data_IF_939692465677
#
_entry.id   IF_939692465677
#
_cell.length_a   1.000
_cell.length_b   1.000
_cell.length_c   1.000
_cell.angle_alpha   90.00
_cell.angle_beta   90.00
_cell.angle_gamma   90.00
#
_symmetry.space_group_name_H-M   'P 1'
#
loop_
_entity.id
_entity.type
_entity.pdbx_description
1 polymer ?
#
# COMPACT_ATOMS: atom_id res chain seq x y z
N UNK A 1 -10.77 -27.86 1.67
CA UNK A 1 -9.94 -27.62 2.88
C UNK A 1 -11.17 -26.87 3.33
N UNK A 2 -11.34 -27.66 4.82
CA UNK A 2 -12.82 -26.46 5.70
C UNK A 2 -12.12 -25.60 6.35
N UNK A 3 -12.17 -24.27 5.76
CA UNK A 3 -11.82 -22.70 6.22
C UNK A 3 -12.01 -22.53 7.83
N UNK A 4 -13.52 -23.02 7.90
CA UNK A 4 -13.69 -23.01 9.11
C UNK A 4 -12.81 -23.87 10.15
N UNK A 5 -12.62 -24.94 9.68
CA UNK A 5 -11.93 -25.50 11.54
C UNK A 5 -10.48 -25.22 10.99
N UNK A 6 -9.82 -24.46 10.00
CA UNK A 6 -8.56 -23.88 9.92
C UNK A 6 -8.41 -22.61 10.39
N UNK A 7 -9.86 -21.80 10.34
CA UNK A 7 -9.42 -20.70 11.16
C UNK A 7 -9.50 -20.48 12.73
N UNK A 8 -10.84 -21.84 12.95
CA UNK A 8 -10.76 -22.00 14.52
C UNK A 8 -9.32 -22.30 15.04
N UNK A 9 -8.75 -23.04 14.18
CA UNK A 9 -7.20 -23.96 14.44
C UNK A 9 -6.24 -22.48 14.80
N UNK A 10 -5.87 -21.37 14.04
CA UNK A 10 -5.65 -20.51 13.87
C UNK A 10 -5.75 -19.21 14.66
N UNK A 11 -6.64 -19.41 15.35
CA UNK A 11 -7.38 -18.45 16.78
C UNK A 11 -6.41 -19.35 17.84
N UNK A 12 -6.75 -20.27 17.83
CA UNK A 12 -6.14 -21.31 19.29
C UNK A 12 -5.16 -21.01 19.46
N UNK A 13 -4.15 -20.90 17.72
CA UNK A 13 -2.65 -21.06 18.32
C UNK A 13 -1.95 -19.84 18.09
N UNK A 14 -3.24 -18.52 18.06
CA UNK A 14 -2.39 -17.19 18.57
C UNK A 14 -2.97 -17.05 20.27
N UNK A 15 -3.27 -17.83 20.92
CA UNK A 15 -3.36 -18.55 22.52
C UNK A 15 -1.93 -18.56 23.13
N UNK A 16 -1.39 -19.57 22.12
CA UNK A 16 -0.14 -19.88 22.72
C UNK A 16 0.89 -19.31 22.02
N UNK A 17 0.98 -19.23 20.86
CA UNK A 17 2.08 -18.61 20.24
C UNK A 17 1.83 -17.03 20.43
N UNK A 18 2.98 -16.33 20.13
CA UNK A 18 3.41 -14.49 20.55
C UNK A 18 3.13 -14.28 18.93
N UNK A 19 3.76 -15.30 17.55
CA UNK A 19 3.90 -14.58 16.26
C UNK A 19 3.03 -15.82 15.33
N UNK A 20 2.27 -15.43 14.40
CA UNK A 20 1.41 -16.20 13.65
C UNK A 20 1.75 -15.84 12.05
N UNK A 21 1.74 -16.79 11.11
CA UNK A 21 1.82 -15.96 9.69
C UNK A 21 0.90 -16.01 9.10
N UNK A 22 0.24 -15.57 7.78
CA UNK A 22 -1.08 -16.10 6.95
C UNK A 22 -1.03 -14.92 5.75
N UNK A 23 -1.54 -15.22 4.94
CA UNK A 23 -1.72 -14.66 3.76
C UNK A 23 -2.62 -13.67 3.55
N UNK A 24 -2.72 -12.71 2.71
CA UNK A 24 -3.98 -11.91 2.43
C UNK A 24 -4.93 -12.59 1.49
N UNK A 25 -6.52 -12.65 1.71
CA UNK A 25 -6.89 -13.13 0.21
C UNK A 25 -8.14 -11.91 0.47
N UNK A 26 -8.28 -11.65 -1.04
CA UNK A 26 -8.99 -10.39 -1.64
C UNK A 26 -8.63 -9.49 -1.42
N UNK A 27 -9.26 -8.09 -1.78
CA UNK A 27 -8.98 -6.86 -1.68
C UNK A 27 -9.44 -5.74 -0.96
N UNK A 28 -9.82 -6.02 0.03
CA UNK A 28 -10.59 -5.52 1.27
C UNK A 28 -9.72 -4.35 2.24
N UNK A 29 -8.32 -4.81 2.21
CA UNK A 29 -7.37 -3.62 2.67
C UNK A 29 -6.17 -2.82 1.34
N UNK A 30 -6.56 -2.84 -0.46
CA UNK A 30 -6.29 -2.77 -0.99
C UNK A 30 -6.30 -1.19 -0.59
N UNK A 31 -5.22 -0.10 -0.96
CA UNK A 31 -3.55 -0.48 -1.61
C UNK A 31 -3.02 -1.07 -0.80
N UNK A 32 -3.34 -0.86 0.90
CA UNK A 32 -2.27 -1.42 1.59
C UNK A 32 -1.85 -2.84 1.57
N UNK A 33 -2.62 -3.41 1.58
CA UNK A 33 -2.38 -4.71 1.58
C UNK A 33 -2.72 -5.44 0.78
N UNK A 34 -2.08 -6.20 -0.44
CA UNK A 34 -2.45 -6.84 -2.06
C UNK A 34 -2.85 -8.44 -1.54
N UNK A 35 -3.74 -9.08 -1.85
CA UNK A 35 -3.87 -10.36 -2.11
C UNK A 35 -2.67 -11.29 -2.58
N UNK A 36 -2.13 -12.27 -1.92
CA UNK A 36 -0.99 -13.12 -1.62
C UNK A 36 0.16 -12.34 -0.64
N UNK A 37 0.02 -11.40 -0.18
CA UNK A 37 0.94 -10.55 0.32
C UNK A 37 1.17 -11.82 2.01
N UNK A 38 2.26 -11.77 2.88
CA UNK A 38 2.46 -12.77 3.92
C UNK A 38 2.17 -11.55 5.13
N UNK A 39 1.65 -11.90 6.16
CA UNK A 39 1.41 -11.40 7.29
C UNK A 39 2.06 -11.92 8.55
N UNK A 40 2.93 -11.04 8.92
CA UNK A 40 2.93 -11.40 10.53
C UNK A 40 2.29 -10.87 11.28
N UNK A 41 1.31 -11.72 12.15
CA UNK A 41 0.57 -11.07 12.93
C UNK A 41 1.40 -11.58 14.39
N UNK A 42 1.26 -10.41 15.33
CA UNK A 42 1.26 -10.63 16.63
C UNK A 42 -0.08 -10.25 17.92
N UNK A 43 0.37 -11.18 19.11
CA UNK A 43 -0.93 -11.02 19.72
C UNK A 43 -0.30 -10.12 20.54
N UNK A 44 -1.12 -8.84 21.31
CA UNK A 44 -0.80 -7.86 22.03
C UNK A 44 -2.01 -8.02 23.39
N UNK A 45 -1.98 -7.30 24.52
CA UNK A 45 -2.35 -7.18 25.29
C UNK A 45 -3.77 -6.25 25.10
N UNK A 46 -3.66 -5.09 24.33
CA UNK A 46 -4.19 -4.26 23.95
C UNK A 46 -4.13 -3.93 22.33
N UNK A 47 -5.04 -3.01 21.57
CA UNK A 47 -5.08 -2.47 20.60
C UNK A 47 -4.80 -0.94 20.22
N UNK A 48 -3.91 -0.33 19.28
CA UNK A 48 -4.60 1.09 19.28
C UNK A 48 -5.21 1.26 18.00
N UNK A 49 -5.81 2.38 17.86
CA UNK A 49 -6.70 3.00 16.70
C UNK A 49 -5.63 3.33 15.20
N UNK A 50 -6.26 2.49 14.24
CA UNK A 50 -4.50 2.51 13.37
C UNK A 50 -4.15 1.08 13.12
N UNK A 51 -4.21 0.03 14.14
CA UNK A 51 -3.74 -0.64 13.77
C UNK A 51 -4.57 -1.86 13.06
N UNK A 52 -3.78 -2.51 11.87
CA UNK A 52 -4.49 -3.54 11.28
C UNK A 52 -4.66 -4.78 12.07
N UNK A 53 -5.72 -5.59 12.11
CA UNK A 53 -6.21 -6.35 13.36
C UNK A 53 -6.63 -7.65 12.08
N UNK A 54 -6.16 -8.74 12.65
CA UNK A 54 -6.56 -10.03 11.79
C UNK A 54 -7.54 -10.58 13.24
N UNK A 55 -8.68 -10.87 12.90
CA UNK A 55 -9.58 -11.41 13.62
C UNK A 55 -10.88 -12.71 13.01
N UNK A 56 -11.45 -13.35 14.19
CA UNK A 56 -12.42 -14.32 13.39
C UNK A 56 -13.80 -13.32 13.69
N UNK A 57 -14.53 -12.71 12.41
CA UNK A 57 -15.79 -12.24 12.31
C UNK A 57 -17.10 -13.70 11.88
N UNK A 58 -18.22 -12.64 11.81
CA UNK A 58 -19.15 -13.53 11.93
C UNK A 58 -18.64 -15.09 11.23
N UNK A 59 -19.13 -16.14 11.26
CA UNK A 59 -19.47 -17.35 10.77
C UNK A 59 -17.96 -17.83 10.87
N UNK A 60 -17.05 -17.28 11.91
CA UNK A 60 -15.45 -17.75 11.63
C UNK A 60 -14.86 -17.01 10.43
N UNK A 61 -15.48 -16.12 10.26
CA UNK A 61 -14.37 -15.56 8.38
C UNK A 61 -13.14 -15.12 9.48
N UNK A 62 -12.41 -15.39 8.68
CA UNK A 62 -10.65 -14.75 9.06
C UNK A 62 -10.60 -13.36 8.15
N UNK A 63 -10.65 -12.07 9.23
CA UNK A 63 -10.78 -10.64 8.39
C UNK A 63 -10.06 -10.13 8.91
N UNK A 64 -9.25 -9.44 7.84
CA UNK A 64 -7.79 -8.51 7.75
C UNK A 64 -8.00 -7.24 7.68
N UNK A 65 -8.40 -6.47 8.92
CA UNK A 65 -8.90 -4.76 8.54
C UNK A 65 -8.16 -4.00 9.82
N UNK A 66 -8.45 -2.65 9.71
CA UNK A 66 -8.36 -0.95 9.86
C UNK A 66 -9.05 -1.17 11.22
N UNK A 67 -8.45 -1.06 12.64
CA UNK A 67 -8.86 -0.85 13.84
C UNK A 67 -9.25 0.97 13.72
N UNK A 68 -10.67 1.47 13.59
CA UNK A 68 -11.24 2.71 13.55
C UNK A 68 -11.69 3.45 14.93
N UNK A 69 -12.23 2.30 15.48
CA UNK A 69 -12.53 2.90 16.88
C UNK A 69 -12.91 1.54 17.85
N UNK A 70 -12.78 2.27 19.21
CA UNK A 70 -12.69 1.13 20.27
C UNK A 70 -13.58 1.80 21.29
N UNK A 71 -14.39 0.88 21.76
CA UNK A 71 -15.48 1.11 23.09
C UNK A 71 -15.66 0.57 24.09
N UNK A 72 -14.85 0.42 25.12
CA UNK A 72 -14.95 -0.95 26.12
C UNK A 72 -14.13 -2.05 25.29
N UNK A 73 -14.87 -3.39 25.56
CA UNK A 73 -14.37 -4.07 24.98
C UNK A 73 -15.09 -4.68 23.58
N UNK A 74 -15.11 -3.94 22.44
CA UNK A 74 -15.51 -3.79 21.06
C UNK A 74 -14.73 -3.27 20.70
N UNK A 75 -14.15 -3.58 19.91
CA UNK A 75 -13.38 -2.96 18.36
C UNK A 75 -13.59 -3.00 17.15
N UNK A 76 -13.58 -1.79 16.57
CA UNK A 76 -14.71 -1.38 15.16
C UNK A 76 -13.71 -1.32 14.04
N UNK A 77 -13.81 -2.38 13.51
CA UNK A 77 -12.86 -2.49 12.28
C UNK A 77 -13.05 -2.37 10.74
N UNK A 78 -12.73 -1.95 10.15
CA UNK A 78 -13.45 -1.69 8.59
C UNK A 78 -11.90 -1.79 7.54
N UNK A 79 -12.27 -2.52 6.62
CA UNK A 79 -11.30 -2.44 5.79
C UNK A 79 -10.78 -1.10 5.35
N UNK A 80 -9.76 -1.11 4.40
CA UNK A 80 -9.59 0.47 3.95
C UNK A 80 -10.80 0.77 2.47
N UNK A 81 -10.68 -0.39 1.74
CA UNK A 81 -11.21 -0.40 0.65
C UNK A 81 -12.86 -0.95 0.91
N UNK A 82 -13.58 -0.77 2.27
CA UNK A 82 -14.80 -1.60 2.41
C UNK A 82 -15.50 -0.66 2.77
N UNK A 83 -16.66 -0.92 2.62
CA UNK A 83 -18.12 -0.60 3.67
C UNK A 83 -18.26 -0.79 4.62
N UNK A 84 -17.82 -1.66 4.94
CA UNK A 84 -18.86 -2.12 6.43
C UNK A 84 -17.74 -2.18 7.60
N UNK A 85 -18.31 -1.71 8.60
CA UNK A 85 -17.90 -1.58 9.71
C UNK A 85 -17.77 -2.29 10.89
N UNK A 86 -17.32 -3.54 11.05
CA UNK A 86 -17.57 -5.04 11.92
C UNK A 86 -17.17 -4.78 13.37
N UNK A 87 -18.02 -5.19 14.14
CA UNK A 87 -17.51 -4.66 15.45
C UNK A 87 -17.07 -6.40 15.70
N UNK A 88 -16.25 -6.34 16.97
CA UNK A 88 -15.36 -7.58 17.28
C UNK A 88 -14.83 -7.72 18.67
N UNK A 89 -14.88 -8.47 19.51
CA UNK A 89 -14.56 -8.79 21.17
C UNK A 89 -13.02 -9.33 20.69
N UNK A 90 -12.83 -8.67 21.94
CA UNK A 90 -10.69 -8.74 22.33
C UNK A 90 -10.74 -10.54 21.83
N UNK A 91 -11.47 -11.30 22.54
CA UNK A 91 -11.61 -12.75 22.66
C UNK A 91 -11.41 -13.49 21.10
N UNK A 92 -11.83 -12.87 20.20
CA UNK A 92 -11.65 -13.55 18.86
C UNK A 92 -10.74 -12.86 18.14
N UNK A 93 -9.64 -11.42 18.47
CA UNK A 93 -8.56 -11.25 17.86
C UNK A 93 -7.74 -12.25 17.92
N UNK A 94 -6.90 -12.37 16.82
CA UNK A 94 -6.31 -13.37 16.19
C UNK A 94 -4.31 -12.39 16.66
N UNK A 95 -4.81 -10.99 16.71
CA UNK A 95 -3.56 -10.47 16.81
C UNK A 95 -3.72 -8.99 15.67
N UNK A 96 -2.48 -8.39 16.28
CA UNK A 96 -1.95 -6.93 14.87
C UNK A 96 -1.25 -7.53 14.21
N UNK A 97 -1.22 -6.86 12.85
CA UNK A 97 -0.30 -7.18 11.53
C UNK A 97 1.03 -6.36 12.19
N UNK A 98 2.04 -6.85 12.29
CA UNK A 98 3.97 -6.38 12.59
C UNK A 98 4.33 -6.28 11.63
N UNK A 99 4.37 -6.94 10.37
CA UNK A 99 5.12 -7.27 9.38
C UNK A 99 4.32 -7.79 7.58
N UNK A 100 4.68 -6.52 6.88
CA UNK A 100 4.21 -7.59 5.49
C UNK A 100 5.34 -7.79 4.73
N UNK A 101 5.60 -8.83 4.11
CA UNK A 101 6.12 -9.65 3.57
C UNK A 101 7.83 -9.56 4.10
N UNK A 102 7.80 -9.63 5.30
CA UNK A 102 8.87 -8.96 6.23
C UNK A 102 9.28 -7.70 6.52
N UNK A 103 8.67 -6.90 5.99
CA UNK A 103 8.80 -5.74 6.71
C UNK A 103 8.44 -4.98 7.38
N UNK A 104 8.54 -4.59 8.87
CA UNK A 104 7.64 -3.78 9.73
C UNK A 104 6.98 -2.34 9.73
N UNK A 105 7.50 -2.01 8.34
CA UNK A 105 6.75 -0.52 8.15
C UNK A 105 5.96 -0.94 7.18
N UNK A 106 4.51 -0.78 7.78
CA UNK A 106 3.30 -0.98 6.84
C UNK A 106 2.57 0.17 6.94
N UNK A 107 2.87 1.00 6.07
CA UNK A 107 1.92 1.96 5.20
C UNK A 107 0.36 2.58 5.80
N UNK A 108 0.67 3.50 6.75
CA UNK A 108 -0.59 4.38 7.51
C UNK A 108 -0.83 5.18 6.66
N UNK A 109 -1.49 5.77 6.02
CA UNK A 109 -1.53 7.08 5.28
C UNK A 109 -2.31 8.14 6.44
N UNK A 110 -1.71 9.38 6.78
CA UNK A 110 -1.97 10.08 7.46
C UNK A 110 -3.47 10.61 7.06
N UNK A 111 -4.95 10.54 8.07
CA UNK A 111 -5.72 10.84 8.80
C UNK A 111 -6.73 9.61 7.50
N UNK A 112 -6.36 8.49 7.40
CA UNK A 112 -6.99 7.62 6.62
C UNK A 112 -8.23 6.61 7.35
N UNK A 113 -7.96 6.79 9.12
CA UNK A 113 -8.44 6.21 9.94
C UNK A 113 -10.47 7.24 10.19
N UNK A 114 -9.88 8.41 10.33
CA UNK A 114 -10.93 9.87 10.38
C UNK A 114 -11.48 9.53 9.18
N UNK A 115 -10.77 9.52 7.86
CA UNK A 115 -11.65 9.52 7.06
C UNK A 115 -12.31 8.00 7.00
N UNK A 116 -11.44 7.09 6.69
CA UNK A 116 -12.88 5.80 6.63
C UNK A 116 -14.05 5.58 7.37
N UNK A 117 -14.04 6.31 8.68
CA UNK A 117 -14.83 6.26 9.76
C UNK A 117 -16.32 7.02 8.94
N UNK A 118 -15.68 8.69 8.44
CA UNK A 118 -16.24 9.30 8.06
C UNK A 118 -16.96 8.66 6.66
N UNK A 119 -16.25 8.53 5.81
CA UNK A 119 -17.36 7.49 4.81
C UNK A 119 -18.04 6.29 5.46
N UNK A 120 -17.81 5.94 6.26
CA UNK A 120 -18.76 4.89 7.14
C UNK A 120 -20.26 5.48 7.85
N UNK A 121 -19.82 6.91 8.23
CA UNK A 121 -20.92 7.46 8.54
C UNK A 121 -21.41 8.39 7.84
N UNK A 122 -20.98 8.43 6.61
CA UNK A 122 -22.22 9.16 5.61
C UNK A 122 -22.86 8.16 4.96
N UNK A 123 -22.15 6.93 4.92
CA UNK A 123 -22.84 5.42 4.13
C UNK A 123 -24.06 5.28 5.36
N UNK A 124 -24.15 5.40 6.49
CA UNK A 124 -25.45 4.94 7.15
C UNK A 124 -26.09 6.41 7.00
N UNK A 125 -25.92 7.68 6.80
CA UNK A 125 -26.94 8.65 6.65
C UNK A 125 -27.38 8.32 5.27
N UNK A 126 -26.87 7.89 4.01
CA UNK A 126 -27.45 7.39 3.27
C UNK A 126 -28.32 6.32 3.07
N UNK A 127 -28.52 5.59 4.11
CA UNK A 127 -28.63 4.62 4.47
C UNK A 127 -28.44 2.91 3.71
N UNK A 128 -27.83 2.93 3.92
CA UNK A 128 -26.54 1.53 2.87
C UNK A 128 -26.29 1.95 1.67
N UNK A 129 -27.26 3.14 0.65
CA UNK A 129 -26.75 3.05 -0.72
C UNK A 129 -25.58 3.25 -1.48
N UNK A 130 -24.67 2.34 -1.02
CA UNK A 130 -23.71 2.44 -1.59
C UNK A 130 -23.50 3.10 -3.06
N UNK A 131 -24.33 2.61 -4.38
CA UNK A 131 -24.61 3.33 -5.70
C UNK A 131 -24.17 4.98 -4.88
N UNK A 132 -25.03 5.83 -4.37
CA UNK A 132 -25.43 7.00 -3.84
C UNK A 132 -23.92 7.36 -3.60
N UNK A 133 -23.29 6.99 -2.31
CA UNK A 133 -22.39 7.18 -1.80
C UNK A 133 -21.32 7.55 -2.96
N UNK A 134 -21.13 6.27 -3.56
CA UNK A 134 -19.95 6.61 -4.47
C UNK A 134 -20.27 8.22 -5.73
N UNK A 135 -21.66 8.45 -5.54
CA UNK A 135 -21.36 9.88 -6.27
C UNK A 135 -21.13 11.21 -5.55
N UNK A 136 -21.06 10.71 -4.29
CA UNK A 136 -20.43 11.92 -3.02
C UNK A 136 -19.12 12.81 -3.87
N UNK A 137 -18.97 13.80 -3.25
CA UNK A 137 -17.42 14.30 -3.59
C UNK A 137 -16.22 13.82 -2.28
N UNK A 138 -17.25 13.43 -1.05
CA UNK A 138 -16.30 13.19 0.06
C UNK A 138 -15.84 11.59 0.12
N UNK A 139 -16.73 10.68 -0.89
CA UNK A 139 -16.18 9.29 -0.75
C UNK A 139 -15.14 9.40 -2.83
N UNK A 140 -15.94 10.27 -3.36
CA UNK A 140 -14.62 10.32 -4.21
C UNK A 140 -13.45 11.16 -3.88
N UNK A 141 -12.98 12.00 -2.85
CA UNK A 141 -11.80 12.33 -2.43
C UNK A 141 -11.53 11.38 -1.23
N UNK A 142 -12.27 10.50 -1.11
CA UNK A 142 -11.34 9.32 -0.24
C UNK A 142 -11.00 8.48 -1.23
N UNK A 143 -11.32 8.23 -2.22
CA UNK A 143 -11.33 6.77 -2.89
C UNK A 143 -9.81 7.87 -3.37
N UNK A 144 -9.99 8.97 -4.13
CA UNK A 144 -8.54 9.33 -5.06
C UNK A 144 -7.30 9.46 -3.82
N UNK A 145 -7.28 10.25 -2.51
CA UNK A 145 -6.51 10.20 -1.28
C UNK A 145 -6.08 8.71 -1.28
N UNK A 146 -6.79 7.69 -0.61
CA UNK A 146 -6.19 6.65 0.26
C UNK A 146 -6.75 5.32 -0.66
N UNK A 147 -7.67 5.27 -1.76
CA UNK A 147 -7.71 4.09 -2.54
C UNK A 147 -7.46 3.73 -3.76
N UNK A 148 -7.23 5.19 -4.49
CA UNK A 148 -6.16 5.06 -6.21
C UNK A 148 -5.12 5.37 -5.36
N UNK A 149 -4.52 3.93 -5.74
CA UNK A 149 -2.85 4.24 -5.95
C UNK A 149 -2.65 5.26 -6.98
N UNK A 150 -1.49 6.18 -6.44
CA UNK A 150 -1.13 6.37 -7.85
C UNK A 150 -0.70 5.62 -8.70
N UNK A 151 -1.73 4.87 -9.15
CA UNK A 151 -1.34 3.97 -10.64
C UNK A 151 -0.27 5.08 -11.93
N UNK A 152 -0.14 6.06 -11.39
CA UNK A 152 0.65 6.86 -12.33
C UNK A 152 2.05 6.03 -12.57
N UNK A 153 2.38 5.49 -13.71
CA UNK A 153 3.79 5.37 -14.02
C UNK A 153 4.14 5.98 -14.82
N UNK A 154 5.63 6.23 -14.73
CA UNK A 154 6.56 7.10 -15.11
C UNK A 154 7.41 6.01 -16.46
N UNK A 155 7.99 6.61 -17.17
CA UNK A 155 8.84 6.10 -18.31
C UNK A 155 9.75 7.07 -19.38
N UNK A 156 10.30 6.64 -19.51
CA UNK A 156 11.19 7.65 -20.03
C UNK A 156 11.08 8.08 -21.46
N UNK A 157 11.08 9.31 -21.69
CA UNK A 157 10.92 10.10 -22.87
C UNK A 157 11.15 9.44 -23.99
N UNK A 158 10.81 9.27 -24.44
CA UNK A 158 11.08 8.21 -26.21
C UNK A 158 11.42 9.17 -27.28
N UNK A 159 11.02 10.58 -27.15
CA UNK A 159 11.20 11.60 -27.99
C UNK A 159 12.83 12.37 -27.72
N UNK A 160 13.23 11.57 -27.13
CA UNK A 160 14.79 11.93 -26.03
C UNK A 160 15.66 10.71 -27.17
N UNK A 161 16.80 11.91 -27.05
CA UNK A 161 18.07 11.23 -28.11
C UNK A 161 18.85 10.42 -26.41
N UNK A 162 18.86 8.89 -26.21
CA UNK A 162 19.91 8.83 -25.08
C UNK A 162 21.08 8.46 -25.84
N UNK A 163 22.35 8.57 -25.44
CA UNK A 163 23.37 8.81 -26.23
C UNK A 163 24.35 8.65 -25.23
N UNK A 164 24.87 6.71 -24.75
CA UNK A 164 25.55 6.59 -23.96
C UNK A 164 27.11 6.51 -24.51
N UNK A 165 28.12 6.94 -23.64
CA UNK A 165 29.59 7.21 -23.79
C UNK A 165 30.55 6.60 -23.33
N UNK A 166 30.22 5.89 -22.25
CA UNK A 166 30.54 4.93 -21.14
C UNK A 166 29.97 4.10 -20.41
N UNK A 167 30.29 2.92 -19.51
CA UNK A 167 29.55 2.67 -18.58
C UNK A 167 28.90 3.68 -17.84
N UNK A 168 29.70 4.75 -17.07
CA UNK A 168 29.57 5.71 -16.16
C UNK A 168 28.78 6.66 -16.27
N UNK A 169 28.37 7.58 -17.87
CA UNK A 169 27.54 8.08 -18.25
C UNK A 169 26.87 8.18 -19.45
N UNK A 170 25.49 8.79 -19.29
CA UNK A 170 24.60 9.21 -20.35
C UNK A 170 24.53 10.47 -20.76
N UNK A 171 24.81 11.05 -22.09
CA UNK A 171 24.11 12.29 -22.19
C UNK A 171 22.80 11.81 -22.95
N UNK A 172 21.25 13.12 -22.80
CA UNK A 172 20.61 12.79 -23.06
C UNK A 172 20.18 13.82 -23.57
N UNK A 173 19.81 13.99 -24.66
CA UNK A 173 19.57 15.01 -25.68
C UNK A 173 17.85 15.44 -26.11
N UNK A 174 17.59 16.99 -25.54
CA UNK A 174 16.15 17.24 -26.45
C UNK A 174 16.41 18.00 -27.82
N UNK A 175 15.39 17.09 -28.79
CA UNK A 175 15.63 17.59 -30.08
C UNK A 175 14.93 18.88 -30.13
N UNK A 176 14.24 19.13 -28.97
CA UNK A 176 13.13 20.23 -29.29
C UNK A 176 13.62 21.74 -28.45
N UNK A 177 14.46 21.64 -27.69
CA UNK A 177 14.97 22.64 -27.13
C UNK A 177 16.68 22.92 -27.06
N UNK A 178 17.46 21.64 -28.10
CA UNK A 178 18.72 21.30 -28.27
C UNK A 178 19.37 21.30 -26.49
N UNK A 179 18.62 20.91 -25.57
CA UNK A 179 19.56 21.18 -24.26
C UNK A 179 19.92 19.73 -23.97
N UNK A 180 20.85 19.55 -23.75
CA UNK A 180 21.76 18.33 -23.05
C UNK A 180 21.82 18.05 -21.56
N UNK A 181 21.03 16.71 -21.07
CA UNK A 181 21.16 16.43 -19.63
C UNK A 181 22.37 15.37 -19.57
N UNK A 182 23.19 15.15 -18.50
CA UNK A 182 24.33 14.39 -18.03
C UNK A 182 23.35 13.58 -17.08
N UNK A 183 23.77 12.48 -16.96
CA UNK A 183 23.09 11.50 -15.83
C UNK A 183 24.21 10.25 -15.53
N UNK A 184 24.63 10.32 -13.92
CA UNK A 184 25.60 9.12 -13.25
C UNK A 184 25.31 7.77 -13.85
N UNK A 185 26.00 6.86 -13.56
CA UNK A 185 25.54 5.52 -13.21
C UNK A 185 24.43 5.24 -12.56
N UNK A 186 24.12 5.84 -11.23
CA UNK A 186 22.70 5.70 -10.74
C UNK A 186 21.48 5.67 -11.49
N UNK A 187 21.50 6.99 -12.48
CA UNK A 187 20.46 7.98 -13.17
C UNK A 187 20.47 7.29 -14.62
N UNK A 188 21.57 6.17 -15.15
CA UNK A 188 21.54 5.56 -15.90
C UNK A 188 20.48 4.10 -15.63
N UNK A 189 20.91 3.40 -14.21
CA UNK A 189 20.36 2.58 -14.23
C UNK A 189 18.35 2.82 -14.12
N UNK A 190 18.48 3.67 -13.14
CA UNK A 190 16.87 3.98 -13.15
C UNK A 190 16.60 3.95 -14.28
N UNK A 191 17.09 5.13 -15.41
CA UNK A 191 16.54 4.80 -16.91
C UNK A 191 16.75 4.10 -17.88
N UNK A 192 16.86 3.04 -17.09
CA UNK A 192 17.32 1.75 -18.00
C UNK A 192 15.64 0.94 -17.33
N UNK A 193 15.15 0.82 -16.26
CA UNK A 193 14.17 0.35 -15.66
C UNK A 193 13.11 1.19 -16.18
N UNK A 194 13.35 2.39 -16.37
CA UNK A 194 12.33 2.99 -17.49
C UNK A 194 11.00 2.92 -18.62
N UNK A 195 12.67 1.99 -19.41
CA UNK A 195 12.54 1.48 -20.59
C UNK A 195 10.71 1.20 -20.99
N UNK A 196 10.28 0.35 -19.64
CA UNK A 196 8.69 0.29 -19.48
C UNK A 196 8.43 1.22 -18.53
N UNK A 197 7.01 1.16 -18.23
CA UNK A 197 6.25 1.97 -17.51
C UNK A 197 6.09 1.06 -15.85
N UNK A 198 6.48 2.14 -14.94
CA UNK A 198 6.70 2.11 -13.60
C UNK A 198 6.12 2.80 -12.74
N UNK A 199 5.46 2.42 -11.47
CA UNK A 199 5.25 3.34 -10.65
C UNK A 199 6.47 3.41 -10.05
N UNK A 200 6.32 4.30 -8.94
CA UNK A 200 7.62 4.95 -8.01
C UNK A 200 7.94 3.69 -7.40
N UNK A 201 6.94 3.04 -6.49
CA UNK A 201 6.84 1.37 -5.83
C UNK A 201 7.17 0.42 -6.65
N UNK A 202 7.19 0.29 -7.88
CA UNK A 202 7.85 -1.11 -8.67
C UNK A 202 9.35 -0.66 -9.03
N UNK A 203 9.53 0.87 -9.27
CA UNK A 203 10.80 1.26 -9.45
C UNK A 203 11.89 0.98 -8.25
N UNK A 204 11.34 1.74 -7.05
CA UNK A 204 12.22 1.29 -6.06
C UNK A 204 12.18 -0.15 -5.97
N UNK A 205 11.49 -1.20 -6.03
CA UNK A 205 11.49 -2.40 -6.07
C UNK A 205 12.63 -3.44 -6.77
N UNK A 206 12.76 -2.91 -8.15
CA UNK A 206 13.44 -3.16 -8.88
C UNK A 206 15.17 -2.76 -8.49
N UNK A 207 15.05 -1.45 -8.47
CA UNK A 207 16.33 -0.50 -7.58
C UNK A 207 16.89 -1.39 -6.10
N UNK A 208 16.14 -2.08 -5.55
CA UNK A 208 17.07 -2.51 -4.21
C UNK A 208 17.39 -4.02 -5.18
N UNK A 209 16.71 -4.93 -5.79
CA UNK A 209 17.60 -5.65 -6.20
C UNK A 209 18.59 -5.38 -6.29
N UNK A 210 18.93 -4.18 -7.39
CA UNK A 210 20.03 -4.19 -8.33
C UNK A 210 20.99 -3.80 -6.96
N UNK A 211 21.11 -3.06 -5.87
CA UNK A 211 21.29 -2.28 -5.06
C UNK A 211 21.80 -3.01 -4.18
N UNK A 212 21.16 -4.00 -3.85
CA UNK A 212 20.92 -4.96 -2.79
C UNK A 212 20.57 -4.08 -1.10
N UNK A 213 19.76 -3.14 -1.60
CA UNK A 213 19.42 -2.02 -0.61
C UNK A 213 17.51 -2.42 -0.17
N UNK A 214 17.75 -1.66 0.80
CA UNK A 214 16.16 -1.41 1.56
C UNK A 214 15.67 -0.28 0.43
N UNK A 215 14.02 -0.42 1.40
CA UNK A 215 13.39 0.83 -0.08
C UNK A 215 13.71 2.32 1.06
N UNK A 216 13.71 1.90 2.15
CA UNK A 216 13.76 3.08 3.26
C UNK A 216 15.47 3.74 2.59
N UNK A 217 16.29 3.12 2.51
CA UNK A 217 17.78 3.33 1.59
C UNK A 217 17.52 4.57 0.64
N UNK A 218 16.99 3.97 -0.24
CA UNK A 218 16.55 4.77 -1.78
C UNK A 218 15.54 5.52 -2.11
N UNK A 219 14.19 5.10 -1.47
CA UNK A 219 13.08 6.29 -1.70
C UNK A 219 13.28 7.12 -1.98
N UNK A 220 13.92 8.15 -0.76
CA UNK A 220 13.77 9.95 -1.10
C UNK A 220 14.53 10.16 -2.47
N UNK A 221 15.92 9.41 -3.02
CA UNK A 221 16.98 9.89 -3.91
C UNK A 221 15.86 9.16 -4.88
N UNK A 222 15.06 8.19 -5.30
CA UNK A 222 14.80 7.91 -6.22
C UNK A 222 12.91 8.82 -6.50
N UNK A 223 12.56 9.20 -5.88
CA UNK A 223 11.82 10.53 -5.29
C UNK A 223 12.13 11.58 -5.74
N UNK A 224 13.18 12.47 -5.88
CA UNK A 224 13.97 13.14 -6.00
C UNK A 224 14.38 13.22 -7.62
N UNK A 225 14.97 11.88 -7.90
CA UNK A 225 15.25 12.21 -9.18
C UNK A 225 13.74 12.34 -10.24
N UNK A 226 13.02 11.01 -9.90
CA UNK A 226 11.51 11.35 -10.98
C UNK A 226 11.10 12.84 -10.93
N UNK A 227 11.51 14.00 -10.11
CA UNK A 227 10.40 14.63 -9.60
C UNK A 227 11.63 15.99 -10.53
N UNK A 228 12.77 15.67 -10.64
CA UNK A 228 13.66 16.67 -11.32
C UNK A 228 13.73 16.21 -13.09
N UNK A 229 13.30 14.73 -13.41
CA UNK A 229 13.34 14.28 -14.73
C UNK A 229 11.88 14.12 -14.97
N UNK A 230 11.26 14.78 -14.24
CA UNK A 230 9.91 15.16 -14.85
C UNK A 230 9.97 16.72 -15.64
N UNK A 231 10.36 17.69 -14.46
CA UNK A 231 10.30 19.01 -14.64
C UNK A 231 11.43 19.17 -16.59
N UNK A 232 12.27 18.42 -16.30
CA UNK A 232 13.22 18.22 -17.66
C UNK A 232 12.59 17.39 -18.97
N UNK A 233 11.78 16.92 -18.64
CA UNK A 233 10.90 16.22 -19.36
C UNK A 233 11.56 14.87 -20.17
N UNK A 234 12.43 14.27 -19.52
CA UNK A 234 12.93 13.04 -19.82
C UNK A 234 12.07 12.15 -19.15
N UNK A 235 11.97 12.21 -18.02
CA UNK A 235 10.88 11.38 -18.02
C UNK A 235 9.40 11.23 -17.69
N UNK A 236 8.56 11.08 -18.29
CA UNK A 236 6.69 11.06 -18.45
C UNK A 236 5.72 10.41 -18.04
N UNK A 237 5.17 10.59 -17.41
CA UNK A 237 4.04 10.04 -16.68
C UNK A 237 2.85 9.36 -18.22
N UNK A 238 2.53 8.15 -17.65
CA UNK A 238 1.46 7.54 -18.74
C UNK A 238 0.43 7.02 -17.77
#
# INVERSE_FOLDING_TARGET
MDYKLYNKIFLSQSKIKKELTTSVIGVSMNPILKEGDKLTVTKCDDYEIGDILVYLYKQDELLVHRLLKKESNVYYCKGDNCYRLEDVTYDRIVGKVTKVNGCADIPSPKGIVEASYAIHKLLAKLKYNIPLLRTTDEYKKYEEKYLRRNNMTYQKNENFDFIQSDNDSLAVFDPETETVFFFDEVGIDILKVLETPHTIENLINELCIIYDATPEDISDDVNEFIKDTLEKKVVIKK
#
